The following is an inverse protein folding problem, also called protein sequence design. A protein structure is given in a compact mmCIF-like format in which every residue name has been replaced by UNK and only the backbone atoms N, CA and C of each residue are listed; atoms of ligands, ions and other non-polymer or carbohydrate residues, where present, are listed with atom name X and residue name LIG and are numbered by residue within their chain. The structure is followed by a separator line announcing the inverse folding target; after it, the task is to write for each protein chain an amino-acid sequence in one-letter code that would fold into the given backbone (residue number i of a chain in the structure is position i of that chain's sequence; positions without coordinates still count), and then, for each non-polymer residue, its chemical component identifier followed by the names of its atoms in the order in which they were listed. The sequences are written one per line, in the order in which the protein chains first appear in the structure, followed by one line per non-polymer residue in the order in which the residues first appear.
data_IF_288772812022
#
_entry.id   IF_288772812022
#
_cell.length_a   1.000
_cell.length_b   1.000
_cell.length_c   1.000
_cell.angle_alpha   90.00
_cell.angle_beta   90.00
_cell.angle_gamma   90.00
#
_symmetry.space_group_name_H-M   'P 1'
#
loop_
_entity.id
_entity.type
_entity.pdbx_description
1 polymer ?
#
# COMPACT_ATOMS: atom_id res chain seq x y z
N UNK A 1 -1.10 -2.75 11.71
CA UNK A 1 -1.07 -1.48 10.60
C UNK A 1 -1.00 -0.40 11.32
N UNK A 2 0.24 0.18 10.93
CA UNK A 2 0.49 1.75 11.33
C UNK A 2 0.01 2.91 10.68
N UNK A 3 -1.44 3.10 11.66
CA UNK A 3 -2.20 4.00 10.83
C UNK A 3 -1.82 5.71 11.21
N UNK A 4 -0.79 5.58 11.53
CA UNK A 4 -0.07 7.10 11.97
C UNK A 4 1.67 7.06 11.49
N UNK A 5 1.44 6.86 10.21
CA UNK A 5 3.09 6.68 9.43
C UNK A 5 3.65 7.87 9.85
N UNK A 6 5.05 8.12 10.41
CA UNK A 6 6.03 9.23 9.75
C UNK A 6 6.04 9.79 8.37
N UNK A 7 5.81 10.87 7.74
CA UNK A 7 5.97 11.52 6.27
C UNK A 7 7.26 11.01 6.14
N UNK A 8 7.54 10.72 4.88
CA UNK A 8 8.73 10.17 3.92
C UNK A 8 9.26 11.19 3.26
N UNK A 9 10.40 11.38 2.96
CA UNK A 9 10.72 11.87 1.85
C UNK A 9 10.36 11.71 0.28
N UNK A 10 10.48 10.29 0.19
CA UNK A 10 10.42 9.88 -1.32
C UNK A 10 9.42 10.40 -2.00
N UNK A 11 9.32 10.89 -3.41
CA UNK A 11 8.11 11.04 -4.25
C UNK A 11 7.26 10.01 -4.73
N UNK A 12 6.05 9.86 -5.11
CA UNK A 12 5.36 9.19 -5.41
C UNK A 12 4.19 9.76 -6.20
N UNK A 13 4.21 9.48 -7.68
CA UNK A 13 3.03 9.60 -8.50
C UNK A 13 1.57 9.63 -8.58
N UNK A 14 1.46 8.61 -7.88
CA UNK A 14 0.24 8.60 -7.04
C UNK A 14 -0.47 10.19 -6.35
N UNK A 15 0.29 11.05 -5.99
CA UNK A 15 -0.47 11.92 -5.39
C UNK A 15 -0.78 12.78 -6.37
N UNK A 16 -0.58 12.49 -8.12
CA UNK A 16 -1.06 13.55 -8.75
C UNK A 16 -2.44 12.76 -9.15
N UNK A 17 -2.83 11.83 -8.81
CA UNK A 17 -4.35 10.57 -8.30
C UNK A 17 -4.84 11.56 -7.54
N UNK A 18 -4.23 11.42 -6.47
CA UNK A 18 -4.93 12.00 -5.52
C UNK A 18 -5.42 14.19 -5.62
N UNK A 19 -4.68 14.69 -6.74
CA UNK A 19 -5.32 15.66 -7.02
C UNK A 19 -6.89 15.68 -7.59
N UNK A 20 -6.87 14.24 -8.79
CA UNK A 20 -8.44 14.59 -9.22
C UNK A 20 -9.29 13.95 -8.60
N UNK A 21 -9.26 12.61 -7.64
CA UNK A 21 -9.97 11.91 -6.93
C UNK A 21 -10.14 11.45 -5.72
N UNK A 22 -10.88 11.43 -4.77
CA UNK A 22 -10.87 11.02 -3.18
C UNK A 22 -10.09 9.73 -3.26
N UNK A 23 -8.87 9.69 -2.61
CA UNK A 23 -8.29 8.18 -2.25
C UNK A 23 -7.48 8.11 -1.18
N UNK A 24 -6.55 7.30 -1.10
CA UNK A 24 -5.99 6.85 -0.03
C UNK A 24 -4.77 6.01 -0.35
N UNK A 25 -3.63 6.52 0.08
CA UNK A 25 -2.23 6.17 0.04
C UNK A 25 -1.74 5.63 1.64
N UNK A 26 -1.08 4.42 1.71
CA UNK A 26 -1.02 3.75 2.97
C UNK A 26 0.36 3.09 3.03
N UNK A 27 0.97 2.85 4.10
CA UNK A 27 2.06 1.11 3.99
C UNK A 27 1.39 0.01 4.02
N UNK A 28 2.07 -0.77 3.31
CA UNK A 28 1.84 -2.06 3.80
C UNK A 28 3.54 -2.49 4.15
N UNK A 29 3.90 -3.10 5.46
CA UNK A 29 5.08 -3.10 6.01
C UNK A 29 5.54 -4.79 6.11
N UNK A 30 6.70 -4.95 5.58
CA UNK A 30 6.94 -6.72 4.79
C UNK A 30 8.25 -6.98 5.60
N UNK A 31 8.68 -7.97 5.57
CA UNK A 31 9.69 -8.14 6.26
C UNK A 31 11.20 -7.57 5.95
N UNK A 32 11.91 -7.14 6.79
CA UNK A 32 13.22 -6.64 6.58
C UNK A 32 13.56 -5.25 6.86
N UNK A 33 14.80 -4.78 6.71
CA UNK A 33 15.34 -3.56 7.08
C UNK A 33 15.37 -2.81 5.60
N UNK A 34 16.06 -3.15 5.11
CA UNK A 34 16.73 -2.57 3.98
C UNK A 34 16.07 -1.98 3.12
N UNK A 35 16.25 -0.92 2.80
CA UNK A 35 15.33 -0.02 1.76
C UNK A 35 15.08 0.20 0.43
N UNK A 36 14.12 0.21 0.29
CA UNK A 36 13.92 0.50 -1.30
C UNK A 36 15.12 1.00 -1.73
N UNK A 37 15.17 0.84 -3.62
CA UNK A 37 16.69 1.24 -4.19
C UNK A 37 17.65 1.20 -3.73
N UNK A 38 18.06 0.01 -2.88
CA UNK A 38 19.47 -0.47 -2.23
C UNK A 38 19.53 -2.14 -3.10
N UNK A 39 20.63 -2.21 -3.54
CA UNK A 39 20.41 -3.48 -3.87
C UNK A 39 20.66 -5.11 -3.06
N UNK A 40 20.81 -4.89 -2.02
CA UNK A 40 20.25 -5.63 -0.90
C UNK A 40 18.85 -5.82 -0.41
N UNK A 41 17.89 -5.31 -0.94
CA UNK A 41 16.71 -5.30 -1.09
C UNK A 41 16.19 -6.41 -1.18
N UNK A 42 15.65 -7.61 -0.66
CA UNK A 42 14.74 -8.44 -1.07
C UNK A 42 13.22 -8.15 -0.63
N UNK A 43 12.74 -8.35 -1.47
CA UNK A 43 10.71 -8.24 -0.98
C UNK A 43 10.46 -9.74 -0.40
N UNK A 44 9.59 -9.47 0.88
CA UNK A 44 9.21 -10.52 1.53
C UNK A 44 8.30 -11.08 0.84
N UNK A 45 8.25 -12.19 0.05
CA UNK A 45 7.11 -12.85 -0.75
C UNK A 45 5.68 -13.47 0.35
N UNK A 46 6.05 -13.43 1.39
CA UNK A 46 5.19 -13.76 2.78
C UNK A 46 3.95 -12.54 2.84
N UNK A 47 4.08 -11.18 2.17
CA UNK A 47 3.42 -9.91 2.32
C UNK A 47 2.04 -10.04 1.28
N UNK A 48 2.69 -10.76 0.02
CA UNK A 48 1.47 -10.70 -1.50
C UNK A 48 0.33 -10.85 -1.20
N UNK A 49 0.00 -11.86 -0.20
CA UNK A 49 -1.13 -12.31 0.46
C UNK A 49 -2.39 -11.77 1.00
N UNK A 50 -1.38 -10.95 2.15
CA UNK A 50 -1.95 -9.51 2.86
C UNK A 50 -1.96 -8.33 1.97
N UNK A 51 -1.19 -8.00 1.12
CA UNK A 51 -1.82 -6.92 0.15
C UNK A 51 -2.81 -7.31 -0.42
N UNK A 52 -3.00 -8.26 -0.76
CA UNK A 52 -4.09 -8.68 -2.34
C UNK A 52 -5.52 -8.86 -1.44
N UNK A 53 -5.58 -9.60 -0.25
CA UNK A 53 -6.28 -9.39 0.75
C UNK A 53 -7.08 -7.64 1.06
N UNK A 54 -6.38 -6.92 1.20
CA UNK A 54 -6.44 -5.81 1.45
C UNK A 54 -7.61 -5.00 0.34
N UNK A 55 -6.99 -5.36 -0.73
CA UNK A 55 -7.58 -4.80 -2.07
C UNK A 55 -9.05 -5.37 -2.12
N UNK A 56 -9.41 -6.71 -2.41
CA UNK A 56 -10.36 -7.84 -2.33
C UNK A 56 -11.02 -7.17 -1.47
N UNK A 57 -10.89 -7.05 -0.19
CA UNK A 57 -11.90 -6.59 0.88
C UNK A 57 -12.08 -5.17 0.99
N UNK A 58 -10.98 -3.96 0.40
CA UNK A 58 -11.32 -2.63 -0.16
C UNK A 58 -12.98 -2.89 -1.15
N UNK A 59 -12.81 -3.49 -2.01
CA UNK A 59 -13.56 -3.64 -3.34
C UNK A 59 -15.16 -4.45 -3.05
N UNK A 60 -15.07 -5.23 -2.13
CA UNK A 60 -15.82 -6.40 -1.50
C UNK A 60 -16.64 -5.01 -0.43
N UNK A 61 -16.34 -4.48 0.26
CA UNK A 61 -17.21 -3.25 0.89
C UNK A 61 -17.34 -2.05 0.05
N UNK A 62 -16.94 -1.92 -0.92
CA UNK A 62 -17.23 -0.56 -1.40
C UNK A 62 -17.88 -0.14 -2.69
N UNK A 63 -18.03 -1.68 -3.22
CA UNK A 63 -18.35 -1.96 -4.09
C UNK A 63 -19.05 -3.50 -4.25
N UNK A 64 -20.00 -3.62 -3.32
CA UNK A 64 -21.07 -4.85 -3.24
C UNK A 64 -21.63 -4.89 -4.52
N UNK A 65 -21.40 -6.51 -4.95
CA UNK A 65 -22.65 -6.89 -6.13
C UNK A 65 -24.03 -6.77 -5.19
N UNK A 66 -24.51 -5.91 -5.96
CA UNK A 66 -26.18 -5.99 -5.64
C UNK A 66 -26.71 -7.28 -5.08
N UNK A 67 -27.38 -7.54 -3.79
CA UNK A 67 -27.91 -8.49 -3.36
C UNK A 67 -29.37 -8.94 -4.44
#
# INVERSE_FOLDING_TARGET
VLTTPTPKMGSEDFADMLLKVPGAYFWLGHEGSVPLHNPGFILDDGILPVGATLFSRIIEQRMPLVA
#
